data_IF_527817241346
#
_entry.id   IF_527817241346
#
_cell.length_a   1.000
_cell.length_b   1.000
_cell.length_c   1.000
_cell.angle_alpha   90.00
_cell.angle_beta   90.00
_cell.angle_gamma   90.00
#
_symmetry.space_group_name_H-M   'P 1'
#
loop_
_entity.id
_entity.type
_entity.pdbx_description
1 polymer ?
#
# COMPACT_ATOMS: atom_id res chain seq x y z
N UNK A 1 24.38 14.05 6.89
CA UNK A 1 23.01 14.59 7.45
C UNK A 1 22.55 15.86 6.65
N UNK A 2 23.94 16.23 5.89
CA UNK A 2 24.03 17.90 4.84
C UNK A 2 22.53 17.96 3.94
N UNK A 3 21.93 16.73 3.24
CA UNK A 3 21.22 16.86 2.47
C UNK A 3 21.63 17.63 1.15
N UNK A 4 20.50 18.82 0.30
CA UNK A 4 21.35 20.11 -0.30
C UNK A 4 21.64 21.41 0.50
N UNK A 5 21.56 21.18 1.37
CA UNK A 5 22.55 22.16 2.44
C UNK A 5 21.75 23.75 1.74
N UNK A 6 22.34 24.47 1.99
CA UNK A 6 21.34 26.22 2.37
C UNK A 6 20.94 26.78 0.60
N UNK A 7 21.02 25.58 -0.36
CA UNK A 7 20.84 26.09 -1.82
C UNK A 7 20.78 24.67 -2.95
N UNK A 8 18.67 24.86 -1.82
CA UNK A 8 18.40 23.61 -3.12
C UNK A 8 18.53 23.66 -4.40
N UNK A 9 18.45 22.22 -5.27
CA UNK A 9 18.38 22.49 -6.84
C UNK A 9 16.85 23.32 -7.60
N UNK A 10 17.21 24.26 -8.26
CA UNK A 10 15.90 25.01 -9.29
C UNK A 10 15.35 23.72 -9.80
N UNK A 11 14.14 23.65 -9.41
CA UNK A 11 13.33 22.68 -10.25
C UNK A 11 12.37 22.72 -10.92
N UNK A 12 12.39 22.93 -12.67
CA UNK A 12 11.30 23.14 -13.54
C UNK A 12 10.42 22.45 -13.82
N UNK A 13 8.96 22.51 -13.12
CA UNK A 13 8.44 21.65 -13.25
C UNK A 13 7.22 22.22 -14.57
N UNK A 14 6.69 20.99 -15.23
CA UNK A 14 5.76 21.33 -16.37
C UNK A 14 4.92 22.18 -16.32
N UNK A 15 4.58 23.08 -17.14
CA UNK A 15 3.57 24.06 -17.29
C UNK A 15 4.17 25.65 -16.21
N UNK A 16 5.23 25.33 -15.98
CA UNK A 16 5.71 26.67 -14.79
C UNK A 16 5.25 26.54 -13.62
N UNK A 17 4.52 25.60 -13.33
CA UNK A 17 4.24 25.01 -11.11
C UNK A 17 4.98 25.43 -10.97
N UNK A 18 4.54 26.27 -9.43
CA UNK A 18 5.49 26.45 -8.44
C UNK A 18 5.05 25.21 -7.21
N UNK A 19 4.49 24.51 -7.99
CA UNK A 19 4.68 23.39 -6.62
C UNK A 19 3.86 22.11 -7.34
N UNK A 20 4.50 20.88 -7.37
CA UNK A 20 4.38 19.47 -7.86
C UNK A 20 3.49 18.62 -6.64
N UNK A 21 2.66 18.55 -6.54
CA UNK A 21 1.57 17.48 -5.47
C UNK A 21 1.23 15.93 -6.03
N UNK A 22 2.13 15.07 -4.69
CA UNK A 22 2.00 13.27 -5.23
C UNK A 22 1.16 13.32 -4.35
N UNK A 23 -0.48 12.51 -5.05
CA UNK A 23 -1.30 12.21 -3.96
C UNK A 23 -1.05 10.14 -3.91
N UNK A 24 -0.74 9.92 -2.62
CA UNK A 24 -0.91 8.38 -2.67
C UNK A 24 -1.83 8.30 -1.96
N UNK A 25 -2.20 6.87 -2.51
CA UNK A 25 -3.49 6.28 -1.67
C UNK A 25 -2.79 4.86 -1.37
N UNK A 26 -2.85 4.48 -0.11
CA UNK A 26 -2.42 2.74 0.28
C UNK A 26 -3.55 1.87 0.05
N UNK A 27 -3.08 0.54 0.05
CA UNK A 27 -3.65 -0.24 -0.11
C UNK A 27 -2.96 -1.38 0.28
N UNK A 28 -4.18 -1.85 0.99
CA UNK A 28 -3.02 -2.81 2.47
C UNK A 28 -4.12 -3.57 2.65
N UNK A 29 -5.79 -3.36 2.65
CA UNK A 29 -6.38 -4.47 2.75
C UNK A 29 -7.00 -5.79 2.50
N UNK A 30 -6.28 -6.37 3.28
CA UNK A 30 -5.74 -7.84 2.67
C UNK A 30 -4.81 -8.68 2.91
N UNK A 31 -3.64 -7.56 3.43
CA UNK A 31 -2.75 -7.51 2.90
C UNK A 31 -1.79 -7.60 4.62
N UNK A 32 -2.21 -7.30 5.41
CA UNK A 32 -2.34 -6.63 7.02
C UNK A 32 -2.08 -7.78 7.81
N UNK A 33 -1.27 -8.31 8.62
CA UNK A 33 -1.62 -9.47 9.83
C UNK A 33 -2.86 -10.24 10.04
N UNK A 34 -3.01 -11.02 9.81
CA UNK A 34 -3.84 -12.09 9.81
C UNK A 34 -3.33 -13.63 9.80
N UNK A 35 -4.54 -14.85 10.91
CA UNK A 35 -3.94 -16.28 10.74
C UNK A 35 -4.51 -16.34 9.64
N UNK A 36 -5.36 -16.01 8.98
CA UNK A 36 -5.82 -16.49 7.57
C UNK A 36 -4.71 -16.07 6.35
N UNK A 37 -3.96 -15.53 6.65
CA UNK A 37 -2.77 -15.13 5.57
C UNK A 37 -1.38 -16.32 6.22
N UNK A 38 -1.82 -16.62 7.24
CA UNK A 38 -0.30 -17.30 8.27
C UNK A 38 0.20 -16.36 9.02
N UNK A 39 0.36 -15.56 9.15
CA UNK A 39 0.81 -14.65 10.21
C UNK A 39 0.51 -15.39 11.95
N UNK A 40 1.38 -15.00 12.68
CA UNK A 40 0.99 -15.41 14.18
C UNK A 40 0.26 -14.67 15.36
N UNK A 41 -0.56 -13.57 14.87
CA UNK A 41 -1.20 -12.76 15.39
C UNK A 41 -1.93 -12.31 14.40
N UNK A 42 -2.76 -11.61 14.79
CA UNK A 42 -3.59 -10.26 14.12
C UNK A 42 -3.03 -9.09 14.31
N UNK A 43 -3.45 -8.20 13.53
CA UNK A 43 -3.27 -6.97 13.08
C UNK A 43 -3.80 -5.68 14.87
N UNK A 44 -3.20 -5.02 15.21
CA UNK A 44 -3.49 -3.90 15.62
C UNK A 44 -3.34 -2.39 15.12
N UNK A 45 -2.70 -2.50 14.18
CA UNK A 45 -2.16 -0.73 13.55
C UNK A 45 -3.01 -0.18 12.54
N UNK A 46 -3.39 1.14 13.08
CA UNK A 46 -4.02 2.12 11.62
C UNK A 46 -5.67 1.56 12.00
N UNK A 47 -6.13 1.72 13.03
CA UNK A 47 -7.22 1.19 12.95
C UNK A 47 -8.78 2.03 13.77
N UNK A 48 -9.44 2.18 13.87
CA UNK A 48 -10.32 3.01 14.74
C UNK A 48 -9.97 2.16 16.16
N UNK A 49 -9.57 0.95 16.63
CA UNK A 49 -9.39 0.67 18.37
C UNK A 49 -8.19 1.07 18.63
N UNK A 50 -7.91 2.32 19.23
CA UNK A 50 -6.44 3.13 19.49
C UNK A 50 -6.23 1.94 20.51
N UNK A 51 -5.05 1.64 20.59
CA UNK A 51 -4.07 0.98 21.94
C UNK A 51 -4.54 -0.31 21.09
N UNK A 52 -5.19 -1.07 20.08
CA UNK A 52 -4.82 -2.44 19.67
C UNK A 52 -3.85 -2.99 20.08
N UNK A 53 -3.59 -4.12 20.76
CA UNK A 53 -2.92 -5.37 20.89
C UNK A 53 -3.00 -6.39 19.94
N UNK A 54 -1.56 -6.91 19.40
CA UNK A 54 -1.58 -7.76 18.60
C UNK A 54 -2.32 -9.20 19.37
N UNK A 55 -3.14 -10.29 19.16
CA UNK A 55 -3.35 -11.16 19.90
C UNK A 55 -2.90 -13.05 19.13
N UNK A 56 -1.76 -12.83 19.93
CA UNK A 56 -0.74 -14.32 18.88
C UNK A 56 -2.40 -15.62 19.37
N UNK A 57 -1.88 -16.10 17.93
CA UNK A 57 -2.61 -17.47 18.12
C UNK A 57 -4.07 -17.22 17.79
N UNK A 58 -4.48 -15.52 17.52
CA UNK A 58 -6.17 -15.78 17.15
C UNK A 58 -6.38 -14.41 16.34
N UNK A 59 -7.70 -14.66 16.05
CA UNK A 59 -8.26 -13.99 14.94
C UNK A 59 -8.82 -12.33 15.91
N UNK A 60 -8.90 -11.47 15.20
CA UNK A 60 -9.66 -9.94 15.66
C UNK A 60 -10.62 -9.84 15.10
N UNK A 61 -11.76 -10.19 15.00
CA UNK A 61 -12.78 -10.17 14.03
C UNK A 61 -13.29 -8.50 13.95
N UNK A 62 -13.18 -7.90 14.63
CA UNK A 62 -13.34 -6.18 14.70
C UNK A 62 -12.15 -5.84 13.99
N UNK A 63 -11.04 -5.94 14.12
CA UNK A 63 -9.93 -5.15 13.28
C UNK A 63 -10.03 -5.66 12.13
N UNK A 64 -10.27 -6.94 11.53
CA UNK A 64 -10.78 -7.43 10.36
C UNK A 64 -12.22 -6.62 9.58
N UNK A 65 -12.46 -6.12 10.12
CA UNK A 65 -14.28 -5.54 9.79
C UNK A 65 -13.70 -3.98 9.60
N UNK A 66 -12.74 -3.78 10.44
CA UNK A 66 -12.45 -2.37 9.83
C UNK A 66 -11.58 -2.39 9.10
N UNK A 67 -10.76 -2.93 8.50
CA UNK A 67 -9.61 -3.68 7.53
C UNK A 67 -11.18 -3.60 6.06
N UNK A 68 -11.61 -4.49 6.20
CA UNK A 68 -12.95 -4.89 5.07
C UNK A 68 -13.12 -3.65 4.82
N UNK A 69 -13.95 -2.55 5.48
CA UNK A 69 -14.31 -1.46 5.37
C UNK A 69 -13.53 -0.78 4.36
N UNK A 70 -12.23 -0.27 4.73
CA UNK A 70 -11.52 -0.07 3.63
C UNK A 70 -11.13 -0.49 2.21
N UNK A 71 -11.17 -1.47 2.15
CA UNK A 71 -11.55 -2.55 0.70
C UNK A 71 -12.92 -2.17 -0.04
N UNK A 72 -13.96 -2.56 0.64
CA UNK A 72 -15.54 -2.93 0.61
C UNK A 72 -15.96 -1.47 0.29
N UNK A 73 -15.70 -0.21 1.06
CA UNK A 73 -16.52 0.68 0.98
C UNK A 73 -15.57 2.13 0.30
N UNK A 74 -14.40 2.06 1.59
CA UNK A 74 -13.64 3.28 1.26
C UNK A 74 -12.64 3.46 -0.01
N UNK A 75 -12.18 2.38 -0.47
CA UNK A 75 -12.02 2.51 -2.05
C UNK A 75 -12.48 2.85 -2.90
N UNK A 76 -13.81 2.50 -3.10
CA UNK A 76 -14.94 2.52 -4.13
C UNK A 76 -15.35 4.37 -3.99
N UNK A 77 -15.40 4.60 -2.58
CA UNK A 77 -15.71 6.33 -2.25
C UNK A 77 -14.57 7.43 -3.27
N UNK A 78 -12.99 6.97 -2.43
CA UNK A 78 -11.80 7.98 -2.92
C UNK A 78 -12.08 7.72 -3.94
N UNK A 79 -12.18 6.44 -5.23
CA UNK A 79 -11.69 6.46 -6.60
C UNK A 79 -12.89 7.05 -7.43
N UNK A 80 -14.23 7.16 -7.17
CA UNK A 80 -15.06 8.29 -7.15
C UNK A 80 -15.11 9.30 -7.33
N UNK A 81 -14.17 10.25 -6.27
CA UNK A 81 -13.79 11.16 -5.77
C UNK A 81 -12.75 11.68 -6.40
N UNK A 82 -11.67 10.89 -7.05
CA UNK A 82 -10.39 10.87 -8.05
C UNK A 82 -10.84 11.30 -9.22
N UNK A 83 -11.72 10.17 -9.35
CA UNK A 83 -12.17 10.52 -11.38
C UNK A 83 -12.58 10.68 -11.76
N UNK A 84 -14.02 11.49 -10.83
CA UNK A 84 -14.57 12.89 -10.99
C UNK A 84 -14.54 13.78 -11.24
N UNK A 85 -12.64 13.96 -10.58
CA UNK A 85 -12.12 15.11 -10.92
C UNK A 85 -10.91 15.06 -11.96
N UNK A 86 -11.19 13.55 -12.99
CA UNK A 86 -9.63 13.63 -13.45
C UNK A 86 -8.34 13.72 -12.90
N UNK A 87 -8.31 13.41 -11.63
CA UNK A 87 -6.83 13.65 -10.45
C UNK A 87 -6.33 11.98 -10.15
N UNK A 88 -4.95 12.28 -11.24
CA UNK A 88 -4.11 10.92 -10.96
C UNK A 88 -3.43 10.80 -9.61
N UNK A 89 -3.10 9.75 -9.15
CA UNK A 89 -2.78 9.26 -7.76
C UNK A 89 -1.71 8.64 -8.02
N UNK A 90 -1.15 7.68 -7.30
CA UNK A 90 -0.02 6.71 -6.93
C UNK A 90 -0.76 5.59 -5.77
N UNK A 91 -1.38 4.30 -6.60
CA UNK A 91 -1.19 3.56 -5.47
C UNK A 91 0.07 2.89 -4.98
N UNK A 92 0.12 2.93 -3.41
CA UNK A 92 0.87 2.11 -2.75
C UNK A 92 0.56 0.55 -2.52
N UNK A 93 0.46 0.16 -3.30
CA UNK A 93 -0.36 -1.52 -3.50
C UNK A 93 0.49 -2.57 -2.76
N UNK A 94 0.29 -3.13 -1.45
CA UNK A 94 0.47 -4.28 -0.78
C UNK A 94 0.22 -5.68 -1.85
N UNK A 95 1.55 -6.17 -2.30
CA UNK A 95 0.99 -7.45 -3.21
C UNK A 95 0.07 -8.60 -2.70
N UNK A 96 0.06 -9.15 -1.72
CA UNK A 96 -0.92 -9.92 -1.38
C UNK A 96 -2.62 -8.95 -1.35
N UNK A 97 -2.33 -7.90 -0.93
CA UNK A 97 -4.11 -6.84 -0.81
C UNK A 97 -4.74 -6.79 -2.28
N UNK A 98 -3.50 -6.59 -2.99
CA UNK A 98 -3.91 -6.45 -4.77
C UNK A 98 -4.56 -7.70 -5.24
N UNK A 99 -3.66 -9.13 -5.00
CA UNK A 99 -3.71 -10.44 -5.52
C UNK A 99 -5.56 -10.75 -4.71
N UNK A 100 -6.09 -10.11 -3.47
CA UNK A 100 -7.18 -10.68 -2.94
C UNK A 100 -8.53 -9.78 -3.67
N UNK A 101 -8.19 -8.58 -4.32
CA UNK A 101 -8.91 -7.79 -4.88
C UNK A 101 -8.35 -7.06 -6.26
N UNK A 102 -9.19 -8.25 -7.13
CA UNK A 102 -8.37 -7.82 -8.92
C UNK A 102 -9.93 -7.43 -9.02
N UNK A 103 -10.75 -6.62 -8.64
CA UNK A 103 -11.23 -5.77 -9.38
C UNK A 103 -11.58 -4.62 -8.70
N UNK A 104 -10.52 -3.96 -7.27
CA UNK A 104 -10.30 -3.10 -7.38
C UNK A 104 -8.79 -3.14 -7.96
N UNK A 105 -7.80 -3.61 -8.25
CA UNK A 105 -7.03 -3.75 -8.83
C UNK A 105 -7.38 -3.03 -10.82
N UNK A 106 -8.47 -3.41 -10.94
CA UNK A 106 -8.65 -3.66 -12.55
C UNK A 106 -9.22 -2.22 -12.28
N UNK A 107 -10.10 -1.64 -11.34
CA UNK A 107 -10.08 -0.06 -11.29
C UNK A 107 -9.17 0.63 -11.11
N UNK A 108 -7.64 0.63 -10.76
CA UNK A 108 -7.20 1.28 -10.36
C UNK A 108 -6.33 1.35 -11.68
N UNK A 109 -6.54 0.68 -12.12
CA UNK A 109 -5.53 0.43 -13.82
C UNK A 109 -6.81 0.99 -14.93
N UNK A 110 -8.05 0.69 -14.82
CA UNK A 110 -8.98 1.54 -15.80
C UNK A 110 -8.52 3.49 -15.70
N UNK A 111 -8.50 3.70 -14.35
CA UNK A 111 -8.39 4.80 -13.71
C UNK A 111 -7.11 5.78 -14.52
N UNK A 112 -6.30 4.63 -14.63
CA UNK A 112 -4.66 5.31 -15.48
C UNK A 112 -3.96 5.89 -14.37
N UNK A 113 -4.17 5.03 -13.24
CA UNK A 113 -3.36 5.26 -11.46
C UNK A 113 -2.08 4.67 -11.84
N UNK A 114 -1.10 5.16 -11.25
CA UNK A 114 0.25 4.35 -11.08
C UNK A 114 0.20 3.71 -10.35
N UNK A 115 0.56 2.32 -10.02
CA UNK A 115 0.87 1.15 -8.91
C UNK A 115 2.09 1.13 -8.49
N UNK A 116 2.58 1.34 -7.44
CA UNK A 116 3.84 1.42 -6.87
C UNK A 116 3.55 0.19 -5.56
N UNK A 117 5.16 -0.70 -5.62
CA UNK A 117 4.88 -1.80 -4.74
C UNK A 117 5.13 -0.93 -2.73
N UNK A 118 3.87 -2.22 -2.31
CA UNK A 118 4.14 -1.51 -0.63
C UNK A 118 4.93 -2.69 -0.01
N UNK A 119 5.53 -3.49 -0.85
CA UNK A 119 5.95 -4.83 -0.16
C UNK A 119 5.24 -6.51 -0.44
N UNK A 120 5.11 -7.42 0.26
CA UNK A 120 4.57 -8.49 -0.29
C UNK A 120 3.09 -8.44 0.66
N UNK A 121 3.31 -8.33 2.18
CA UNK A 121 2.51 -8.34 3.27
C UNK A 121 2.76 -6.41 4.32
N UNK A 122 1.33 -6.55 4.51
CA UNK A 122 1.83 -5.10 6.03
C UNK A 122 2.35 -5.28 6.88
N UNK A 123 3.65 -5.88 7.00
CA UNK A 123 3.60 -6.20 8.21
C UNK A 123 5.16 -5.69 8.63
N UNK A 124 5.80 -5.90 10.11
CA UNK A 124 7.27 -4.96 10.59
C UNK A 124 7.99 -5.92 9.84
N UNK A 125 8.80 -4.81 9.44
CA UNK A 125 10.42 -4.96 8.62
C UNK A 125 11.88 -4.66 9.57
N UNK A 126 11.66 -4.23 10.51
CA UNK A 126 12.62 -3.57 11.40
C UNK A 126 13.60 -4.61 11.64
N UNK A 127 12.74 -5.60 12.08
CA UNK A 127 13.77 -7.21 12.93
C UNK A 127 13.86 -8.38 12.14
N UNK A 128 13.52 -8.00 10.84
CA UNK A 128 13.10 -9.58 9.66
C UNK A 128 14.78 -9.71 9.00
N UNK A 129 15.26 -10.73 9.34
CA UNK A 129 16.23 -10.95 8.50
C UNK A 129 16.46 -10.66 7.36
N UNK A 130 17.65 -10.47 7.15
CA UNK A 130 18.04 -10.23 5.01
C UNK A 130 17.48 -10.55 4.31
N UNK A 131 18.05 -12.22 4.88
CA UNK A 131 17.72 -13.39 3.56
C UNK A 131 15.73 -13.31 3.50
N UNK A 132 15.31 -13.01 4.48
CA UNK A 132 13.38 -13.50 4.44
C UNK A 132 13.04 -12.02 4.04
N UNK A 133 13.72 -11.05 4.31
CA UNK A 133 13.42 -9.67 3.56
C UNK A 133 13.60 -9.92 2.24
N UNK A 134 14.74 -9.76 1.52
CA UNK A 134 15.19 -10.40 0.27
C UNK A 134 13.74 -11.22 -0.40
N UNK A 135 13.91 -12.62 0.35
CA UNK A 135 12.84 -12.95 -0.40
C UNK A 135 11.55 -13.07 -0.47
N UNK A 136 10.96 -11.67 0.47
CA UNK A 136 9.73 -11.12 0.61
C UNK A 136 9.51 -10.05 -0.68
N UNK A 137 10.85 -9.27 -0.56
CA UNK A 137 10.82 -8.31 -1.96
C UNK A 137 10.84 -8.91 -2.88
N UNK A 138 11.45 -9.72 -3.64
CA UNK A 138 11.28 -10.60 -4.70
C UNK A 138 10.34 -11.07 -5.10
N UNK A 139 9.34 -12.02 -4.08
CA UNK A 139 7.95 -11.96 -4.00
C UNK A 139 7.17 -11.28 -4.75
N UNK A 140 6.81 -10.07 -3.92
CA UNK A 140 6.43 -8.97 -3.97
C UNK A 140 6.65 -8.10 -5.68
N UNK A 141 7.73 -8.17 -5.94
CA UNK A 141 7.66 -8.58 -7.32
C UNK A 141 6.91 -9.20 -8.15
N UNK A 142 7.04 -10.51 -8.18
CA UNK A 142 6.89 -11.19 -8.73
C UNK A 142 4.97 -11.14 -8.89
N UNK A 143 4.57 -11.11 -7.43
CA UNK A 143 3.29 -11.23 -7.51
C UNK A 143 2.70 -9.78 -7.97
N UNK A 144 3.27 -8.62 -7.52
CA UNK A 144 2.70 -7.33 -8.14
C UNK A 144 2.88 -7.53 -9.69
N UNK A 145 3.97 -8.21 -10.30
CA UNK A 145 4.06 -8.33 -11.73
C UNK A 145 3.00 -8.94 -12.40
N UNK A 146 2.30 -10.33 -11.98
CA UNK A 146 1.30 -10.59 -12.17
C UNK A 146 0.11 -10.30 -12.01
N UNK A 147 -0.09 -9.46 -11.02
CA UNK A 147 -1.14 -8.93 -10.45
C UNK A 147 -2.02 -7.30 -11.62
N UNK A 148 -0.85 -6.60 -11.46
CA UNK A 148 -0.55 -5.31 -12.24
C UNK A 148 -0.55 -5.46 -13.92
N UNK A 149 0.05 -6.46 -14.24
CA UNK A 149 0.56 -6.67 -15.79
C UNK A 149 2.16 -6.53 -16.12
N UNK A 150 2.81 -5.50 -15.08
CA UNK A 150 4.12 -5.02 -15.08
C UNK A 150 4.79 -4.82 -13.58
N UNK A 151 6.03 -5.06 -13.87
CA UNK A 151 6.44 -4.83 -12.71
C UNK A 151 6.61 -3.60 -11.69
N UNK A 152 6.08 -3.37 -10.84
CA UNK A 152 6.82 -1.89 -9.65
C UNK A 152 8.13 -1.47 -10.29
N UNK A 153 7.95 -0.15 -10.52
CA UNK A 153 8.90 0.83 -10.76
C UNK A 153 9.19 1.78 -9.38
N UNK A 154 8.27 1.74 -8.61
CA UNK A 154 8.27 2.71 -7.19
C UNK A 154 8.59 1.46 -6.20
N UNK A 155 8.62 1.50 -5.16
CA UNK A 155 8.72 0.90 -3.93
C UNK A 155 8.90 1.79 -2.25
N UNK A 156 7.97 1.53 -1.55
CA UNK A 156 7.89 2.14 -0.37
C UNK A 156 7.63 1.02 0.67
N UNK A 157 8.71 0.22 1.37
CA UNK A 157 8.06 -0.80 2.39
C UNK A 157 7.44 0.02 3.88
N UNK A 158 7.28 1.01 4.00
CA UNK A 158 7.05 1.90 5.22
C UNK A 158 7.34 1.08 6.79
N UNK A 159 6.59 0.07 7.02
CA UNK A 159 7.03 -0.77 8.43
C UNK A 159 7.73 -1.86 8.37
#
# INVERSE_FOLDING_TARGET
MIGYGPRAPQVAWPGGARVAISLVLNYEEGGENCLLHGDAQSEAFLSDIAGAAQWPGQRHWNMESIYDYGARAGFWRLHRLFTERALPLTIYGVATALARNPEQVKAMKDAGWDIASHGLKWVEHKDMPEDEERRQILEAIRLHTEVTGEAPRGWYTGR
#
